data_IF_272705985759
#
_entry.id   IF_272705985759
#
_cell.length_a   1.000
_cell.length_b   1.000
_cell.length_c   1.000
_cell.angle_alpha   90.00
_cell.angle_beta   90.00
_cell.angle_gamma   90.00
#
_symmetry.space_group_name_H-M   'P 1'
#
loop_
_entity.id
_entity.type
_entity.pdbx_description
1 polymer ?
#
# COMPACT_ATOMS: atom_id res chain seq x y z
N UNK A 1 -33.84 25.79 -7.52
CA UNK A 1 -33.41 24.44 -7.97
C UNK A 1 -32.55 23.60 -6.42
N UNK A 2 -33.02 22.93 -6.39
CA UNK A 2 -32.70 21.89 -5.21
C UNK A 2 -31.80 20.94 -6.16
N UNK A 3 -30.42 21.08 -5.34
CA UNK A 3 -28.83 20.28 -5.85
C UNK A 3 -30.01 18.74 -6.00
N UNK A 4 -30.08 17.80 -6.77
CA UNK A 4 -30.13 16.36 -6.15
C UNK A 4 -29.23 16.15 -5.21
N UNK A 5 -29.62 15.80 -4.31
CA UNK A 5 -28.79 14.95 -3.02
C UNK A 5 -27.92 13.59 -3.52
N UNK A 6 -26.67 13.72 -4.16
CA UNK A 6 -25.81 13.43 -4.78
C UNK A 6 -25.35 12.19 -3.53
N UNK A 7 -25.65 11.93 -2.71
CA UNK A 7 -25.23 11.14 -1.64
C UNK A 7 -26.43 9.71 -1.49
N UNK A 8 -27.19 10.17 -1.99
CA UNK A 8 -28.66 9.11 -2.41
C UNK A 8 -28.07 8.51 -3.67
N UNK A 9 -27.35 8.97 -4.75
CA UNK A 9 -26.74 8.38 -5.99
C UNK A 9 -25.57 7.33 -5.98
N UNK A 10 -24.43 7.70 -5.20
CA UNK A 10 -23.05 7.35 -5.08
C UNK A 10 -22.91 6.31 -3.94
N UNK A 11 -22.86 5.44 -4.02
CA UNK A 11 -22.77 4.20 -2.82
C UNK A 11 -21.30 4.76 -1.56
N UNK A 12 -20.43 5.00 -2.45
CA UNK A 12 -19.49 5.46 -1.89
C UNK A 12 -19.27 6.61 -0.90
N UNK A 13 -20.23 7.34 -1.24
CA UNK A 13 -20.68 8.61 -0.22
C UNK A 13 -21.41 8.30 0.75
N UNK A 14 -22.58 7.71 0.57
CA UNK A 14 -23.41 6.98 1.43
C UNK A 14 -22.75 6.32 2.30
N UNK A 15 -22.15 5.45 2.06
CA UNK A 15 -20.93 4.77 3.18
C UNK A 15 -19.88 5.69 3.91
N UNK A 16 -19.85 7.08 3.78
CA UNK A 16 -18.59 7.78 4.12
C UNK A 16 -17.30 7.23 3.57
N UNK A 17 -17.26 6.63 2.61
CA UNK A 17 -15.74 5.86 1.88
C UNK A 17 -14.89 7.80 1.23
N UNK A 18 -14.71 8.23 1.85
CA UNK A 18 -14.17 9.80 1.35
C UNK A 18 -13.24 10.61 1.66
N UNK A 19 -12.58 11.37 1.46
CA UNK A 19 -11.26 11.87 1.30
C UNK A 19 -11.63 12.89 2.76
N UNK A 20 -10.90 12.97 3.59
CA UNK A 20 -11.17 13.77 4.84
C UNK A 20 -10.11 14.70 5.31
N UNK A 21 -9.35 15.47 4.03
CA UNK A 21 -8.58 15.79 4.15
C UNK A 21 -8.21 16.67 3.32
N UNK A 22 -7.85 18.40 3.16
CA UNK A 22 -7.25 19.58 2.54
C UNK A 22 -8.38 19.71 1.02
N UNK A 23 -8.62 20.18 -0.18
CA UNK A 23 -9.30 20.76 -0.96
C UNK A 23 -10.00 19.75 -1.39
N UNK A 24 -9.57 18.50 -1.51
CA UNK A 24 -10.78 17.36 -1.83
C UNK A 24 -11.82 16.89 -0.50
N UNK A 25 -11.84 17.45 0.33
CA UNK A 25 -12.24 17.18 1.32
C UNK A 25 -13.73 16.76 1.19
N UNK A 26 -14.39 15.59 1.35
CA UNK A 26 -15.55 15.10 1.57
C UNK A 26 -15.63 14.40 -0.25
N UNK A 27 -14.68 14.07 -1.21
CA UNK A 27 -14.93 13.52 -2.51
C UNK A 27 -14.63 11.79 -2.52
N UNK A 28 -15.83 11.57 -3.00
CA UNK A 28 -15.34 9.83 -2.67
C UNK A 28 -14.45 9.36 -3.58
N UNK A 29 -14.12 8.28 -2.55
CA UNK A 29 -12.37 8.16 -3.09
C UNK A 29 -12.37 6.24 -2.76
N UNK A 30 -11.29 5.53 -3.42
CA UNK A 30 -10.89 4.61 -3.30
C UNK A 30 -9.43 4.16 -3.69
N UNK A 31 -8.71 3.02 -2.97
CA UNK A 31 -7.09 2.89 -3.16
C UNK A 31 -7.04 1.67 -3.55
N UNK A 32 -5.62 1.45 -4.01
CA UNK A 32 -4.91 -0.03 -4.58
C UNK A 32 -5.59 -1.21 -3.31
N UNK A 33 -5.18 -0.24 -2.35
CA UNK A 33 -5.20 -1.34 -0.97
C UNK A 33 -6.52 -1.77 -0.42
N UNK A 34 -7.78 -0.59 -0.70
CA UNK A 34 -8.97 -0.79 -0.66
C UNK A 34 -9.70 -2.11 -1.80
N UNK A 35 -9.67 -1.94 -2.61
CA UNK A 35 -10.24 -2.44 -3.49
C UNK A 35 -9.71 -4.34 -3.41
N UNK A 36 -8.35 -4.27 -3.37
CA UNK A 36 -7.63 -5.17 -2.96
C UNK A 36 -7.90 -5.51 -2.20
N UNK A 37 -8.27 -5.51 -0.63
CA UNK A 37 -8.97 -6.16 0.70
C UNK A 37 -10.26 -6.47 0.53
N UNK A 38 -11.25 -5.65 -0.60
CA UNK A 38 -12.40 -6.55 -0.69
C UNK A 38 -12.05 -7.94 -1.74
N UNK A 39 -11.62 -7.90 -2.41
CA UNK A 39 -11.29 -8.73 -3.19
C UNK A 39 -11.37 -10.06 -2.44
N UNK A 40 -10.16 -9.80 -1.72
CA UNK A 40 -9.33 -10.89 -0.80
C UNK A 40 -10.68 -11.17 0.55
N UNK A 41 -11.07 -10.37 0.72
CA UNK A 41 -11.79 -10.72 2.06
C UNK A 41 -12.51 -9.42 2.52
N UNK A 42 -14.34 -9.40 1.67
CA UNK A 42 -15.31 -8.30 2.00
C UNK A 42 -15.44 -8.24 3.36
N UNK A 43 -15.45 -8.82 4.70
CA UNK A 43 -15.43 -8.57 5.63
C UNK A 43 -14.69 -7.84 6.69
N UNK A 44 -12.63 -8.22 6.25
CA UNK A 44 -12.02 -7.35 6.66
C UNK A 44 -11.94 -6.20 6.29
N UNK A 45 -12.54 -5.82 4.82
CA UNK A 45 -12.84 -4.40 4.25
C UNK A 45 -13.89 -3.78 5.10
N UNK A 46 -14.81 -4.51 5.27
CA UNK A 46 -16.10 -3.86 6.39
C UNK A 46 -15.67 -3.67 7.49
N UNK A 47 -15.01 -4.01 7.89
CA UNK A 47 -14.21 -3.92 9.33
C UNK A 47 -13.44 -2.38 9.74
N UNK A 48 -12.53 -2.99 8.55
CA UNK A 48 -11.62 -1.53 8.41
C UNK A 48 -12.24 0.05 7.64
N UNK A 49 -12.98 -0.10 7.07
CA UNK A 49 -13.61 1.08 6.20
C UNK A 49 -14.78 1.50 6.47
N UNK A 50 -15.90 0.87 6.79
CA UNK A 50 -17.16 1.17 7.58
C UNK A 50 -17.32 0.97 8.99
N UNK A 51 -16.65 -0.15 9.53
CA UNK A 51 -16.65 0.21 11.16
C UNK A 51 -15.68 0.75 12.02
N UNK A 52 -14.43 1.12 11.41
CA UNK A 52 -13.40 2.38 11.50
C UNK A 52 -12.63 1.42 12.70
N UNK A 53 -12.78 -0.14 12.39
CA UNK A 53 -11.78 -0.75 13.61
C UNK A 53 -10.36 -0.53 12.97
N UNK A 54 -9.47 0.24 13.73
CA UNK A 54 -8.27 -0.08 13.40
C UNK A 54 -7.11 -0.85 13.77
N UNK A 55 -6.68 -1.82 12.83
CA UNK A 55 -5.27 -2.02 13.22
C UNK A 55 -4.08 -1.31 13.82
N UNK A 56 -4.08 -2.13 15.24
CA UNK A 56 -3.06 -1.07 15.66
C UNK A 56 -1.57 -2.08 14.85
N UNK A 57 -0.26 -0.88 14.30
CA UNK A 57 0.43 -0.67 13.26
C UNK A 57 1.53 -1.64 14.48
N UNK A 58 2.20 -3.03 13.93
CA UNK A 58 3.62 -3.49 13.86
C UNK A 58 4.40 -3.08 13.51
N UNK A 59 5.60 -3.76 14.55
CA UNK A 59 6.91 -3.16 14.22
C UNK A 59 7.15 -3.94 12.62
N UNK A 60 7.10 -5.11 12.58
CA UNK A 60 6.96 -5.07 10.64
C UNK A 60 6.12 -4.49 9.77
N UNK A 61 5.98 -3.55 10.28
CA UNK A 61 4.97 -2.57 8.92
C UNK A 61 5.26 -1.16 9.25
N UNK A 62 6.57 -0.86 9.89
CA UNK A 62 7.32 0.25 9.88
C UNK A 62 8.77 -0.12 9.15
N UNK A 63 8.89 -1.26 8.55
CA UNK A 63 10.24 -1.90 7.71
C UNK A 63 9.95 -1.42 6.75
N UNK A 64 8.87 -1.09 5.94
CA UNK A 64 8.86 -1.42 4.49
C UNK A 64 8.83 0.47 4.70
N UNK A 65 8.38 1.46 5.29
CA UNK A 65 8.01 2.99 5.23
C UNK A 65 9.85 3.24 5.72
N UNK A 66 10.72 2.79 6.27
CA UNK A 66 12.14 3.02 6.47
C UNK A 66 12.74 2.99 6.10
N UNK A 67 12.83 1.59 5.06
CA UNK A 67 13.74 0.87 3.89
C UNK A 67 13.27 1.87 2.80
N UNK A 68 12.06 2.42 2.33
CA UNK A 68 11.85 3.09 1.35
C UNK A 68 12.56 4.78 1.72
N UNK A 69 12.20 5.13 2.82
CA UNK A 69 12.50 6.68 3.01
C UNK A 69 13.97 6.26 2.87
N UNK A 70 14.80 6.14 3.55
CA UNK A 70 15.89 5.84 3.67
C UNK A 70 16.86 5.54 2.19
N UNK A 71 16.38 4.48 1.52
CA UNK A 71 16.77 4.23 -0.04
C UNK A 71 16.60 5.58 -0.62
N UNK A 72 15.52 6.31 -0.64
CA UNK A 72 15.49 7.36 -1.64
C UNK A 72 16.12 8.52 -1.11
N UNK A 73 16.61 8.79 0.51
CA UNK A 73 18.04 9.78 0.99
C UNK A 73 18.84 9.60 0.22
N UNK A 74 19.01 8.56 0.05
CA UNK A 74 21.00 7.26 -0.93
C UNK A 74 20.96 7.57 -2.22
N UNK A 75 19.42 7.20 -2.57
CA UNK A 75 19.44 7.64 -3.98
C UNK A 75 19.47 8.93 -4.91
N UNK A 76 19.31 9.83 -4.05
CA UNK A 76 19.36 11.57 -4.46
C UNK A 76 20.72 12.08 -3.75
N UNK A 77 21.24 11.27 -3.07
CA UNK A 77 22.54 12.14 -2.44
C UNK A 77 22.55 12.60 -1.17
N UNK A 78 21.38 12.46 -0.76
CA UNK A 78 21.45 13.05 0.69
C UNK A 78 22.20 12.27 2.03
N UNK A 79 22.07 11.18 1.62
CA UNK A 79 22.78 10.39 2.39
C UNK A 79 23.70 9.76 1.77
N UNK A 80 24.83 9.40 2.58
CA UNK A 80 25.62 8.56 2.16
C UNK A 80 25.36 7.07 2.21
N UNK A 81 25.83 6.40 1.27
CA UNK A 81 25.84 4.57 1.17
C UNK A 81 26.19 4.26 2.72
N UNK A 82 27.72 4.30 3.13
CA UNK A 82 28.01 4.16 4.30
C UNK A 82 27.17 4.30 5.46
N UNK A 83 26.71 5.15 5.65
CA UNK A 83 26.08 5.70 6.90
C UNK A 83 24.07 5.04 6.60
N UNK A 84 23.75 4.10 5.78
CA UNK A 84 22.55 3.60 5.51
C UNK A 84 22.38 2.85 7.05
N UNK A 85 22.98 2.57 7.87
CA UNK A 85 22.70 1.51 8.90
C UNK A 85 22.60 2.43 9.88
N UNK A 86 23.03 3.65 10.32
CA UNK A 86 22.97 4.08 11.21
C UNK A 86 21.31 5.14 11.18
N UNK A 87 21.52 5.26 9.45
CA UNK A 87 20.13 6.46 9.41
C UNK A 87 18.67 5.22 9.52
N UNK A 88 18.69 3.78 8.98
CA UNK A 88 18.15 3.06 9.12
C UNK A 88 17.45 2.37 10.64
N UNK A 89 18.10 2.72 11.45
CA UNK A 89 18.45 2.29 13.18
C UNK A 89 17.48 3.77 13.06
N UNK A 90 18.17 4.96 13.40
CA UNK A 90 17.34 5.59 13.61
C UNK A 90 16.58 6.28 13.39
N UNK A 91 15.93 5.96 11.63
CA UNK A 91 14.49 6.33 11.48
C UNK A 91 13.58 5.38 11.90
N UNK A 92 14.03 4.16 11.61
CA UNK A 92 13.20 2.97 12.49
C UNK A 92 12.67 2.81 14.18
N UNK A 93 13.36 3.21 15.03
CA UNK A 93 13.23 3.49 16.41
C UNK A 93 12.69 4.65 16.56
N UNK A 94 12.99 5.86 15.92
CA UNK A 94 11.17 6.78 16.24
C UNK A 94 10.27 6.21 15.70
N UNK A 95 10.17 5.12 14.55
CA UNK A 95 8.48 5.11 14.35
C UNK A 95 8.10 4.08 15.32
N UNK A 96 9.08 3.59 15.76
CA UNK A 96 8.93 2.41 16.96
C UNK A 96 8.83 2.36 17.89
N UNK A 97 8.89 4.08 18.47
CA UNK A 97 9.45 4.06 20.21
C UNK A 97 8.51 4.03 21.16
N UNK A 98 7.14 3.21 20.66
CA UNK A 98 6.47 2.75 21.62
C UNK A 98 5.36 1.53 21.28
N UNK A 99 5.76 0.87 20.16
CA UNK A 99 5.77 -0.58 19.51
C UNK A 99 7.13 -1.34 19.62
N UNK A 100 6.35 -2.77 20.04
CA UNK A 100 6.85 -3.58 19.81
C UNK A 100 8.28 -3.84 21.03
N UNK A 101 8.62 -5.02 21.15
CA UNK A 101 9.96 -5.60 22.12
C UNK A 101 10.89 -5.00 21.51
N UNK A 102 12.36 -4.76 22.12
CA UNK A 102 13.60 -4.77 21.87
C UNK A 102 14.16 -5.59 20.94
N UNK A 103 14.20 -7.35 21.15
CA UNK A 103 14.18 -8.22 19.93
C UNK A 103 13.34 -8.09 19.21
N UNK A 104 12.56 -7.40 18.89
CA UNK A 104 12.00 -7.47 17.75
C UNK A 104 12.38 -6.79 16.81
N UNK A 105 12.61 -4.95 17.11
CA UNK A 105 13.02 -4.19 17.48
C UNK A 105 14.39 -4.30 16.38
N UNK A 106 15.22 -5.48 17.30
CA UNK A 106 16.74 -5.51 16.91
C UNK A 106 16.72 -6.69 15.65
N UNK A 107 15.89 -7.57 15.64
CA UNK A 107 15.36 -8.39 14.29
C UNK A 107 15.37 -7.33 13.01
N UNK A 108 14.05 -6.52 13.27
CA UNK A 108 14.02 -5.62 11.73
C UNK A 108 14.75 -4.73 11.60
N UNK A 109 16.01 -4.45 12.10
CA UNK A 109 16.75 -4.00 11.76
C UNK A 109 17.87 -4.21 11.49
N UNK A 110 18.19 -5.14 11.76
CA UNK A 110 19.12 -6.10 11.11
C UNK A 110 18.60 -6.52 9.55
N UNK A 111 17.34 -7.01 9.83
CA UNK A 111 16.65 -7.47 8.17
C UNK A 111 17.02 -6.42 7.36
N UNK A 112 16.59 -5.26 7.86
CA UNK A 112 16.91 -3.49 6.92
C UNK A 112 18.05 -3.46 6.44
N UNK A 113 18.79 -3.14 7.26
CA UNK A 113 20.30 -2.90 7.09
C UNK A 113 21.12 -4.24 6.74
N UNK A 114 21.41 -5.39 7.11
CA UNK A 114 21.69 -6.53 6.65
C UNK A 114 22.83 -6.97 7.88
N UNK A 115 23.03 -8.20 7.97
CA UNK A 115 24.10 -8.89 8.47
C UNK A 115 25.31 -8.94 8.18
N UNK A 116 26.04 -8.83 8.49
CA UNK A 116 27.77 -9.04 8.00
C UNK A 116 27.96 -10.57 8.46
N UNK A 117 27.47 -11.76 7.66
CA UNK A 117 27.44 -12.65 7.67
C UNK A 117 28.98 -13.42 7.17
N UNK A 118 29.27 -14.71 7.04
CA UNK A 118 30.72 -15.26 7.21
C UNK A 118 31.32 -14.97 5.57
N UNK A 119 30.34 -14.47 4.57
CA UNK A 119 30.73 -14.35 3.44
C UNK A 119 30.80 -13.05 3.25
N UNK A 120 31.19 -11.73 4.33
CA UNK A 120 31.70 -10.21 3.76
C UNK A 120 30.92 -9.17 3.19
N UNK A 121 29.27 -10.25 2.56
CA UNK A 121 28.37 -9.75 1.86
C UNK A 121 27.39 -8.94 2.58
N UNK A 122 27.03 -7.83 2.91
CA UNK A 122 25.96 -7.24 3.41
C UNK A 122 24.63 -7.38 2.72
N UNK A 123 23.82 -8.29 3.15
CA UNK A 123 22.61 -8.13 2.70
C UNK A 123 21.48 -7.68 3.45
N UNK A 124 20.54 -7.16 2.67
CA UNK A 124 19.54 -6.69 3.81
C UNK A 124 18.85 -5.80 2.79
N UNK A 125 17.57 -5.48 2.73
CA UNK A 125 16.30 -4.50 2.26
C UNK A 125 17.05 -3.62 1.74
N UNK A 126 17.51 -2.60 2.47
CA UNK A 126 17.88 -1.41 1.57
C UNK A 126 19.37 -1.91 0.47
N UNK A 127 20.59 -2.55 1.44
CA UNK A 127 21.03 -2.20 0.07
C UNK A 127 20.50 -3.27 -1.12
N UNK A 128 19.72 -4.37 -0.76
CA UNK A 128 19.72 -5.26 -1.84
C UNK A 128 18.40 -4.29 -2.84
N UNK A 129 17.63 -3.39 -2.77
CA UNK A 129 16.96 -2.61 -2.88
C UNK A 129 18.04 -1.83 -4.10
N UNK A 130 18.88 -0.92 -3.39
CA UNK A 130 19.64 0.30 -3.82
C UNK A 130 20.54 -0.28 -5.06
N UNK A 131 21.22 -1.61 -4.69
CA UNK A 131 22.21 -2.12 -5.99
C UNK A 131 21.00 -2.70 -7.38
N UNK A 132 19.63 -2.63 -7.11
CA UNK A 132 18.61 -2.58 -8.21
C UNK A 132 18.28 -1.12 -8.54
N UNK A 133 18.77 -0.38 -7.77
CA UNK A 133 17.92 0.70 -8.17
C UNK A 133 19.07 2.21 -8.83
N UNK A 134 20.40 1.73 -8.36
CA UNK A 134 21.30 3.26 -8.41
C UNK A 134 21.32 2.97 -9.76
N UNK A 135 21.25 2.22 -10.97
CA UNK A 135 21.11 1.82 -12.29
C UNK A 135 20.34 3.06 -13.38
N UNK A 136 19.40 3.10 -12.30
CA UNK A 136 18.44 4.25 -13.22
C UNK A 136 18.90 5.75 -12.88
N UNK A 137 20.00 5.79 -11.48
CA UNK A 137 20.07 7.38 -11.18
C UNK A 137 18.74 7.68 -10.50
N UNK A 138 19.10 9.05 -10.05
CA UNK A 138 17.86 9.56 -8.87
C UNK A 138 16.69 9.58 -8.91
N UNK A 139 15.69 9.19 -8.54
CA UNK A 139 14.48 9.75 -9.04
C UNK A 139 13.87 11.45 -8.64
N UNK A 140 12.85 11.09 -9.96
CA UNK A 140 12.23 12.50 -9.86
C UNK A 140 11.36 13.43 -8.92
N UNK A 141 10.40 12.35 -8.34
CA UNK A 141 9.70 12.89 -7.72
C UNK A 141 9.75 11.09 -6.41
N UNK A 142 9.13 11.68 -5.80
CA UNK A 142 9.00 10.81 -4.46
C UNK A 142 7.35 10.64 -3.52
N UNK A 143 7.08 9.82 -3.23
CA UNK A 143 5.53 9.77 -2.69
C UNK A 143 4.55 10.57 -2.89
N UNK A 144 4.85 10.52 -4.19
CA UNK A 144 3.80 11.27 -5.43
C UNK A 144 2.56 10.55 -5.29
N UNK A 145 1.60 11.65 -4.85
CA UNK A 145 -0.10 11.41 -5.05
C UNK A 145 -0.82 10.91 -5.93
N UNK A 146 -1.61 9.81 -6.25
CA UNK A 146 -2.13 9.10 -7.38
C UNK A 146 -3.47 9.82 -6.90
N UNK A 147 -3.57 10.80 -8.22
CA UNK A 147 -5.50 11.35 -7.71
C UNK A 147 -6.02 11.42 -9.10
N UNK A 148 -6.89 10.94 -9.45
CA UNK A 148 -7.84 11.14 -10.71
C UNK A 148 -9.36 10.36 -10.74
N UNK A 149 -10.04 10.84 -11.64
CA UNK A 149 -11.65 10.39 -11.50
C UNK A 149 -11.28 8.79 -12.04
N UNK A 150 -12.41 8.10 -11.64
CA UNK A 150 -13.06 6.75 -11.86
C UNK A 150 -14.06 7.43 -12.46
N UNK A 151 -14.87 7.66 -13.74
CA UNK A 151 -15.94 8.27 -14.10
C UNK A 151 -17.20 7.18 -13.92
N UNK A 152 -16.90 5.81 -14.42
CA UNK A 152 -17.58 4.82 -14.42
C UNK A 152 -18.27 5.20 -13.15
N UNK A 153 -17.98 4.83 -11.98
CA UNK A 153 -18.09 5.12 -10.35
C UNK A 153 -18.26 6.33 -10.03
N UNK A 154 -17.73 7.32 -10.50
CA UNK A 154 -17.96 8.55 -9.53
C UNK A 154 -17.46 8.70 -8.47
N UNK A 155 -15.96 8.07 -8.90
CA UNK A 155 -15.17 8.39 -7.57
C UNK A 155 -13.76 8.73 -7.77
N UNK A 156 -12.60 8.91 -6.37
CA UNK A 156 -11.36 9.26 -7.00
C UNK A 156 -10.90 8.14 -6.70
N UNK A 157 -9.92 7.60 -7.41
CA UNK A 157 -8.33 7.10 -7.04
C UNK A 157 -7.66 7.78 -5.95
N UNK A 158 -7.54 7.26 -5.33
CA UNK A 158 -6.29 7.62 -4.25
C UNK A 158 -5.01 6.90 -4.05
N UNK A 159 -4.08 7.42 -3.85
CA UNK A 159 -2.60 5.97 -3.80
C UNK A 159 -1.45 7.20 -3.49
N UNK A 160 -0.24 6.71 -3.33
CA UNK A 160 1.06 7.11 -3.93
C UNK A 160 1.80 5.99 -4.73
N UNK A 161 2.61 6.62 -5.12
CA UNK A 161 3.79 6.54 -5.52
C UNK A 161 4.91 6.65 -5.23
N UNK A 162 5.69 5.26 -4.83
CA UNK A 162 7.02 5.65 -3.96
C UNK A 162 8.13 6.30 -4.91
N UNK A 163 8.57 5.73 -6.16
CA UNK A 163 9.08 6.49 -6.99
C UNK A 163 8.59 6.37 -7.83
N UNK A 164 8.86 8.18 -8.71
CA UNK A 164 8.90 8.39 -10.01
C UNK A 164 10.38 8.98 -10.77
N UNK A 165 10.40 8.04 -11.98
CA UNK A 165 11.37 8.52 -12.99
C UNK A 165 11.24 9.12 -13.72
N UNK A 166 11.58 9.42 -15.40
CA UNK A 166 11.40 9.62 -16.18
C UNK A 166 10.46 8.58 -17.11
N UNK A 167 10.69 7.67 -17.45
CA UNK A 167 10.66 6.45 -17.99
C UNK A 167 8.81 5.24 -17.25
N UNK A 168 9.46 5.66 -16.10
CA UNK A 168 8.69 4.83 -15.19
C UNK A 168 7.86 4.78 -13.82
N UNK A 169 6.95 4.28 -13.33
CA UNK A 169 6.83 4.70 -11.95
C UNK A 169 7.16 3.50 -10.85
N UNK A 170 7.62 3.46 -9.85
CA UNK A 170 7.93 2.04 -9.34
C UNK A 170 7.77 2.25 -7.50
N UNK A 171 7.01 1.52 -7.50
CA UNK A 171 6.56 1.14 -5.87
C UNK A 171 7.86 -0.21 -5.45
N UNK A 172 8.16 0.23 -4.43
CA UNK A 172 8.87 -0.67 -3.16
C UNK A 172 8.11 -1.69 -2.69
N UNK A 173 8.18 -3.02 -2.24
CA UNK A 173 7.84 -3.54 -1.33
C UNK A 173 8.71 -4.11 -0.57
N UNK A 174 8.85 -4.67 0.82
CA UNK A 174 9.81 -5.33 1.69
C UNK A 174 8.85 -6.59 1.69
N UNK A 175 9.44 -7.60 2.07
CA UNK A 175 9.02 -8.92 2.18
C UNK A 175 9.91 -10.22 2.96
N UNK A 176 9.47 -11.16 3.37
CA UNK A 176 10.54 -11.92 4.08
C UNK A 176 10.36 -12.93 2.86
N UNK A 177 9.94 -13.14 2.18
CA UNK A 177 9.92 -14.24 0.72
C UNK A 177 9.32 -13.53 0.10
N UNK A 178 10.36 -14.22 -1.54
CA UNK A 178 10.62 -13.50 -2.73
C UNK A 178 9.13 -14.41 -3.55
N UNK A 179 8.30 -13.74 -4.44
CA UNK A 179 7.48 -14.17 -5.23
C UNK A 179 8.23 -14.94 -6.41
N UNK A 180 7.75 -15.67 -7.05
CA UNK A 180 8.33 -16.36 -8.96
C UNK A 180 7.80 -15.66 -10.00
N UNK A 181 6.85 -14.78 -9.65
CA UNK A 181 5.82 -14.11 -10.21
C UNK A 181 5.32 -12.42 -9.51
N UNK A 182 4.99 -11.44 -10.71
CA UNK A 182 4.46 -10.52 -10.17
C UNK A 182 2.85 -11.14 -9.16
N UNK A 183 2.85 -10.73 -7.78
CA UNK A 183 1.71 -10.92 -6.83
C UNK A 183 0.06 -10.20 -7.07
N UNK A 184 -0.83 -10.92 -7.71
CA UNK A 184 -1.97 -10.36 -8.16
C UNK A 184 -2.20 -8.75 -7.48
N UNK A 185 -2.17 -8.93 -6.58
CA UNK A 185 -2.56 -7.59 -5.72
C UNK A 185 -1.24 -6.40 -5.97
N UNK A 186 -0.41 -6.77 -6.20
CA UNK A 186 0.83 -6.00 -6.56
C UNK A 186 0.39 -5.45 -8.17
N UNK A 187 0.03 -6.32 -9.17
CA UNK A 187 -0.43 -6.18 -10.39
C UNK A 187 -1.35 -5.40 -10.49
N UNK A 188 -2.27 -5.71 -9.47
CA UNK A 188 -3.61 -4.81 -9.74
C UNK A 188 -2.94 -3.09 -9.18
N UNK A 189 -2.53 -3.08 -8.12
CA UNK A 189 -2.04 -1.35 -7.85
C UNK A 189 -1.34 -1.04 -8.68
N UNK A 190 -0.26 -1.21 -9.56
CA UNK A 190 0.74 -0.85 -11.19
C UNK A 190 -0.59 -0.77 -12.02
N UNK A 191 -1.56 -1.25 -12.34
CA UNK A 191 -2.22 -1.64 -12.96
C UNK A 191 -3.07 -0.19 -12.38
N UNK A 192 -3.79 0.20 -11.58
CA UNK A 192 -4.59 1.45 -11.16
C UNK A 192 -3.62 2.62 -11.37
N UNK A 193 -1.95 2.35 -10.87
CA UNK A 193 -1.40 3.69 -10.76
C UNK A 193 -1.26 4.05 -12.68
N UNK A 194 -0.89 3.19 -13.28
CA UNK A 194 -1.11 3.09 -14.85
C UNK A 194 -1.96 4.43 -15.40
N UNK A 195 -3.36 3.85 -14.99
CA UNK A 195 -4.59 4.81 -14.80
C UNK A 195 -4.24 5.72 -14.99
N UNK A 196 -3.24 6.61 -14.71
CA UNK A 196 -3.33 8.18 -14.56
C UNK A 196 -2.16 8.42 -15.35
N UNK A 197 -1.06 8.09 -15.60
CA UNK A 197 -0.34 8.25 -16.26
C UNK A 197 0.37 6.96 -17.07
N UNK A 198 0.79 7.37 -18.63
CA UNK A 198 1.32 6.60 -19.63
C UNK A 198 2.68 6.08 -19.11
N UNK A 199 3.27 6.22 -18.20
CA UNK A 199 4.67 5.31 -17.80
C UNK A 199 4.41 4.49 -17.18
N UNK A 200 5.50 3.60 -17.16
CA UNK A 200 5.74 1.98 -17.53
C UNK A 200 5.26 2.23 -15.72
N UNK A 201 4.86 1.08 -15.33
CA UNK A 201 4.69 0.77 -14.10
C UNK A 201 5.68 -0.68 -13.36
N UNK A 202 6.73 -0.41 -12.63
CA UNK A 202 7.38 -1.48 -11.99
C UNK A 202 7.09 -1.21 -10.14
N UNK A 203 7.08 -3.34 -9.84
CA UNK A 203 7.75 -2.99 -8.60
C UNK A 203 8.94 -3.55 -8.11
N UNK A 204 9.48 -2.98 -7.36
CA UNK A 204 10.85 -3.48 -6.90
C UNK A 204 10.06 -4.55 -5.55
N UNK A 205 10.67 -5.86 -5.47
CA UNK A 205 10.38 -6.33 -4.05
C UNK A 205 11.69 -6.92 -4.04
N UNK A 206 11.78 -6.37 -2.80
CA UNK A 206 12.77 -6.75 -2.01
C UNK A 206 12.76 -8.00 -0.42
N UNK A 207 13.96 -8.72 -0.54
CA UNK A 207 13.67 -9.21 1.03
C UNK A 207 15.25 -8.96 1.21
N UNK A 208 16.24 -9.50 2.90
CA UNK A 208 17.24 -9.09 2.92
C UNK A 208 18.09 -9.10 2.22
N UNK A 209 17.62 -11.29 1.54
CA UNK A 209 18.77 -11.75 0.52
C UNK A 209 18.98 -11.64 -0.79
N UNK A 210 17.49 -11.02 -1.21
CA UNK A 210 17.77 -10.48 -3.02
C UNK A 210 16.60 -9.36 -2.92
N UNK A 211 16.87 -8.59 -4.17
CA UNK A 211 15.38 -7.54 -4.67
C UNK A 211 15.29 -8.05 -6.07
N UNK A 212 14.42 -8.17 -6.55
CA UNK A 212 13.51 -8.38 -7.59
C UNK A 212 13.06 -7.31 -8.62
N UNK A 213 12.98 -6.84 -9.87
CA UNK A 213 12.17 -5.92 -9.98
C UNK A 213 11.36 -6.76 -10.81
N UNK A 214 10.10 -6.30 -10.96
CA UNK A 214 8.81 -6.69 -11.72
C UNK A 214 8.24 -5.59 -12.30
N UNK A 215 8.00 -6.04 -13.84
CA UNK A 215 6.82 -4.84 -14.82
C UNK A 215 5.68 -5.10 -14.85
N UNK A 216 4.46 -4.18 -15.31
CA UNK A 216 3.70 -4.67 -15.28
C UNK A 216 3.61 -4.36 -17.00
N UNK A 217 3.74 -5.82 -17.85
CA UNK A 217 3.84 -5.80 -19.19
C UNK A 217 2.27 -5.90 -19.96
N UNK A 218 2.15 -7.03 -20.60
CA UNK A 218 0.52 -7.07 -21.29
C UNK A 218 -0.72 -7.48 -20.59
N UNK A 219 -0.32 -7.75 -19.08
CA UNK A 219 -1.44 -8.01 -18.14
C UNK A 219 -2.29 -6.73 -17.89
N UNK A 220 -1.87 -5.16 -18.34
CA UNK A 220 -2.56 -4.45 -18.20
C UNK A 220 -4.14 -4.14 -18.68
N UNK A 221 -4.56 -4.64 -19.68
CA UNK A 221 -5.90 -4.52 -20.01
C UNK A 221 -6.86 -5.05 -18.77
N UNK A 222 -6.09 -6.58 -18.96
CA UNK A 222 -6.86 -7.80 -17.99
C UNK A 222 -6.88 -7.32 -16.54
N UNK A 223 -5.71 -6.43 -16.09
CA UNK A 223 -6.15 -6.23 -14.20
C UNK A 223 -6.95 -4.72 -14.59
N UNK A 224 -6.64 -3.76 -15.44
CA UNK A 224 -7.74 -3.20 -15.24
C UNK A 224 -9.02 -3.32 -15.42
N UNK A 225 -9.51 -4.71 -16.09
CA UNK A 225 -11.21 -5.35 -16.32
C UNK A 225 -11.13 -5.80 -14.67
N UNK A 226 -10.01 -6.50 -13.97
CA UNK A 226 -10.72 -6.92 -12.79
C UNK A 226 -10.64 -5.99 -11.96
N UNK A 227 -9.76 -4.70 -11.76
CA UNK A 227 -10.03 -3.70 -11.15
C UNK A 227 -11.76 -3.51 -11.08
N UNK A 228 -11.88 -2.96 -11.93
CA UNK A 228 -13.39 -2.59 -12.42
C UNK A 228 -14.55 -3.67 -11.83
N UNK A 229 -14.37 -4.94 -12.17
CA UNK A 229 -15.27 -5.81 -11.33
C UNK A 229 -15.21 -5.72 -9.89
N UNK A 230 -14.05 -5.64 -9.78
CA UNK A 230 -13.84 -5.23 -8.13
C UNK A 230 -14.75 -4.30 -7.26
N UNK A 231 -14.42 -3.05 -7.85
CA UNK A 231 -14.79 -1.45 -8.00
C UNK A 231 -16.60 -1.60 -8.12
N UNK A 232 -17.12 -2.48 -8.99
CA UNK A 232 -18.28 -2.79 -9.50
C UNK A 232 -19.37 -3.82 -8.39
N UNK A 233 -18.45 -4.73 -7.95
CA UNK A 233 -19.17 -5.31 -7.03
C UNK A 233 -18.94 -5.18 -5.58
N UNK A 234 -17.97 -3.97 -5.24
CA UNK A 234 -18.61 -2.49 -3.82
C UNK A 234 -19.61 -2.18 -4.33
N UNK A 235 -19.35 -1.30 -4.93
CA UNK A 235 -20.59 -0.47 -5.67
C UNK A 235 -22.39 -0.86 -5.52
N UNK A 236 -22.08 -2.63 -5.87
CA UNK A 236 -23.32 -3.09 -5.78
C UNK A 236 -23.88 -3.20 -4.30
N UNK A 237 -22.13 -3.97 -3.63
CA UNK A 237 -22.88 -4.22 -2.17
C UNK A 237 -23.23 -3.13 -1.21
N UNK A 238 -22.88 -2.00 -1.77
CA UNK A 238 -23.10 -0.86 -1.15
C UNK A 238 -24.30 -0.39 -1.04
N UNK A 239 -24.56 -0.79 -2.71
CA UNK A 239 -26.30 -0.14 -2.94
C UNK A 239 -26.90 -0.69 -2.33
N UNK A 240 -26.90 -1.87 -2.54
CA UNK A 240 -28.14 -3.21 -2.15
C UNK A 240 -28.42 -3.29 -0.47
N UNK A 241 -27.22 -2.64 0.20
CA UNK A 241 -27.28 -2.72 1.95
C UNK A 241 -27.89 -1.51 2.34
N UNK A 242 -28.79 -1.31 3.25
CA UNK A 242 -28.89 -0.14 4.34
C UNK A 242 -28.67 0.23 5.40
N UNK A 243 -28.32 -1.18 5.45
CA UNK A 243 -27.43 -0.61 6.71
C UNK A 243 -25.94 -1.76 7.21
N UNK A 244 -24.92 -1.66 8.18
CA UNK A 244 -24.31 -2.22 8.86
C UNK A 244 -23.96 -4.07 8.59
N UNK A 245 -25.34 -4.06 9.28
CA UNK A 245 -25.72 -5.05 10.14
C UNK A 245 -26.26 -5.97 8.25
N UNK A 246 -26.94 -5.64 7.14
CA UNK A 246 -27.04 -6.10 6.36
C UNK A 246 -26.34 -6.50 5.97
N UNK A 247 -25.08 -5.55 5.68
CA UNK A 247 -23.40 -5.92 4.93
C UNK A 247 -23.08 -7.11 5.46
N UNK A 248 -22.55 -6.60 7.10
CA UNK A 248 -22.52 -7.90 7.46
C UNK A 248 -22.74 -9.54 7.55
N UNK A 249 -24.34 -9.64 7.60
CA UNK A 249 -25.23 -10.56 7.30
C UNK A 249 -24.79 -11.01 5.91
N UNK A 250 -24.76 -10.19 4.64
CA UNK A 250 -24.22 -11.04 3.36
C UNK A 250 -22.77 -11.62 3.49
N UNK A 251 -21.93 -10.85 3.60
CA UNK A 251 -20.45 -11.30 3.91
C UNK A 251 -19.74 -11.59 4.97
N UNK A 252 -20.90 -12.40 5.76
CA UNK A 252 -20.02 -13.11 6.90
C UNK A 252 -18.43 -13.11 7.13
N UNK A 253 -17.87 -12.96 8.28
CA UNK A 253 -16.79 -12.92 8.22
C UNK A 253 -15.84 -14.34 8.28
N UNK A 254 -15.49 -14.67 7.55
CA UNK A 254 -14.48 -15.94 7.73
C UNK A 254 -13.47 -15.71 8.75
N UNK A 255 -14.13 -16.05 9.67
CA UNK A 255 -13.22 -16.20 11.37
C UNK A 255 -11.61 -17.27 11.24
N UNK A 256 -11.93 -18.15 10.66
CA UNK A 256 -10.48 -18.96 10.33
C UNK A 256 -9.49 -17.62 9.80
N UNK A 257 -9.08 -17.18 9.38
CA UNK A 257 -8.70 -16.25 8.86
C UNK A 257 -8.09 -15.05 9.46
N UNK A 258 -8.96 -14.30 10.36
CA UNK A 258 -9.19 -13.17 11.22
C UNK A 258 -8.51 -12.86 12.73
N UNK A 259 -7.45 -12.57 12.93
CA UNK A 259 -7.25 -12.26 14.17
C UNK A 259 -7.41 -10.72 14.44
N UNK A 260 -8.37 -10.56 14.65
CA UNK A 260 -9.21 -9.13 14.86
C UNK A 260 -9.38 -9.25 16.28
N UNK A 261 -8.07 -8.63 16.82
CA UNK A 261 -8.17 -8.13 18.41
C UNK A 261 -9.08 -6.95 18.17
N UNK A 262 -10.09 -7.42 18.31
CA UNK A 262 -11.77 -6.57 18.47
C UNK A 262 -11.41 -6.08 20.18
N UNK A 263 -10.37 -4.43 20.31
CA UNK A 263 -10.48 -4.33 21.74
C UNK A 263 -11.78 -3.04 21.74
N UNK A 264 -12.92 -4.07 22.75
CA UNK A 264 -13.79 -3.63 23.32
C UNK A 264 -13.57 -2.57 23.69
N UNK A 265 -14.26 -1.36 23.26
CA UNK A 265 -13.68 -0.06 24.19
C UNK A 265 -14.91 -0.22 25.04
N UNK A 266 -13.96 -0.18 26.23
CA UNK A 266 -15.17 -0.52 27.66
C UNK A 266 -16.07 0.93 27.69
N UNK A 267 -16.88 1.01 27.41
CA UNK A 267 -17.25 2.00 27.89
C UNK A 267 -17.12 2.76 29.41
#
# INVERSE_FOLDING_TARGET
>A
MIKPDLSQRNPFLKWGLIETRGDKKGLPKISATSFNMWAESPSAWISKYILKVDQEPNVAMHRGTTAEKVLYNVLIGHSKFEDIEKEAEATFRQRTTMLGTEEEKIKEIKDLVGYKGRTKTYQGFIKNAYDRLKVFGKPESYQQRVWFKLPQFEVFADGYKDFGYTDFDLDLKTTSKMSGALPLAYRRQLAFYRMQSNKDQKLLLATKDKAELYVLEDSYNQSKEEINDIINTMAVALTECNSVEELLLRYYPNWENWKLSIKQKEE
#
